data_IF_532850402046
#
_entry.id   IF_532850402046
#
_cell.length_a   1.000
_cell.length_b   1.000
_cell.length_c   1.000
_cell.angle_alpha   90.00
_cell.angle_beta   90.00
_cell.angle_gamma   90.00
#
_symmetry.space_group_name_H-M   'P 1'
#
loop_
_entity.id
_entity.type
_entity.pdbx_description
1 polymer ?
#
# COMPACT_ATOMS: atom_id res chain seq x y z
N UNK A 1 -20.46 -77.27 -32.50
CA UNK A 1 -19.25 -77.34 -33.48
C UNK A 1 -18.66 -76.09 -32.96
N UNK A 2 -17.96 -76.39 -32.36
CA UNK A 2 -15.64 -76.42 -32.74
C UNK A 2 -15.22 -75.14 -33.47
N UNK A 3 -14.16 -74.46 -32.67
CA UNK A 3 -12.94 -74.22 -32.06
C UNK A 3 -12.14 -73.83 -33.56
N UNK A 4 -11.54 -72.47 -33.10
CA UNK A 4 -10.08 -72.47 -33.47
C UNK A 4 -9.78 -70.79 -33.82
N UNK A 5 -8.97 -70.39 -32.91
CA UNK A 5 -7.71 -70.15 -32.95
C UNK A 5 -6.59 -70.25 -34.28
N UNK A 6 -5.80 -69.22 -34.48
CA UNK A 6 -4.39 -68.53 -33.82
C UNK A 6 -3.85 -67.54 -34.96
N UNK A 7 -2.32 -67.37 -34.77
CA UNK A 7 -1.86 -66.28 -34.35
C UNK A 7 -0.76 -65.10 -34.66
N UNK A 8 -0.20 -64.39 -33.76
CA UNK A 8 1.36 -63.47 -33.44
C UNK A 8 1.32 -62.40 -34.21
N UNK A 9 1.66 -61.73 -33.79
CA UNK A 9 3.72 -61.02 -33.52
C UNK A 9 4.01 -59.90 -32.63
N UNK A 10 4.93 -60.24 -31.54
CA UNK A 10 5.56 -59.33 -31.08
C UNK A 10 6.83 -58.75 -31.61
N UNK A 11 7.08 -57.47 -30.81
CA UNK A 11 8.52 -56.85 -31.58
C UNK A 11 8.45 -55.39 -30.75
N UNK A 12 8.81 -54.91 -29.44
CA UNK A 12 9.84 -54.41 -28.47
C UNK A 12 10.29 -53.34 -28.65
N UNK A 13 10.78 -52.97 -27.38
CA UNK A 13 11.74 -52.12 -27.01
C UNK A 13 10.78 -50.43 -26.98
N UNK A 14 11.05 -49.84 -25.80
CA UNK A 14 12.28 -49.25 -25.03
C UNK A 14 11.82 -48.32 -23.62
N UNK A 15 12.79 -48.94 -22.83
CA UNK A 15 12.75 -47.41 -21.55
C UNK A 15 13.08 -46.50 -22.04
N UNK A 16 12.33 -45.03 -21.34
CA UNK A 16 12.78 -43.86 -20.97
C UNK A 16 12.29 -43.71 -19.24
N UNK A 17 13.65 -43.97 -18.51
CA UNK A 17 13.36 -43.52 -17.15
C UNK A 17 14.13 -42.01 -17.60
N UNK A 18 12.92 -41.33 -16.87
CA UNK A 18 13.26 -39.54 -15.75
C UNK A 18 12.60 -39.58 -15.00
N UNK A 19 12.55 -39.64 -13.88
CA UNK A 19 13.82 -39.08 -13.21
C UNK A 19 13.67 -37.58 -13.30
N UNK A 20 12.51 -36.51 -12.61
CA UNK A 20 12.78 -35.48 -12.01
C UNK A 20 12.06 -35.03 -10.96
N UNK A 21 12.83 -35.44 -9.65
CA UNK A 21 12.99 -35.38 -8.24
C UNK A 21 12.03 -34.14 -8.13
N UNK A 22 10.71 -34.21 -7.49
CA UNK A 22 10.38 -32.64 -6.90
C UNK A 22 11.42 -32.80 -5.57
N UNK A 23 11.64 -30.77 -6.23
CA UNK A 23 12.39 -30.31 -5.68
C UNK A 23 11.50 -29.89 -3.84
N UNK A 24 12.43 -30.98 -2.84
CA UNK A 24 11.59 -31.32 -1.45
C UNK A 24 10.94 -29.66 -1.00
N UNK A 25 10.46 -29.41 -0.17
CA UNK A 25 10.09 -27.97 0.62
C UNK A 25 10.95 -27.67 1.08
N UNK A 26 11.08 -26.27 0.54
CA UNK A 26 11.92 -25.10 1.28
C UNK A 26 10.79 -24.58 2.52
N UNK A 27 11.36 -25.49 3.71
CA UNK A 27 11.45 -24.87 4.92
C UNK A 27 11.44 -23.42 4.99
N UNK A 28 10.14 -22.29 5.50
CA UNK A 28 10.55 -21.23 5.19
C UNK A 28 11.93 -20.87 6.35
N UNK A 29 13.18 -20.71 6.08
CA UNK A 29 14.16 -20.77 6.20
C UNK A 29 13.79 -19.23 6.34
N UNK A 30 14.21 -18.43 7.24
CA UNK A 30 14.13 -16.57 7.70
C UNK A 30 15.86 -16.47 7.33
N UNK A 31 16.43 -17.05 6.32
CA UNK A 31 18.09 -16.81 6.06
C UNK A 31 18.74 -16.06 6.85
N UNK A 32 18.80 -15.48 8.23
CA UNK A 32 19.55 -14.69 8.23
C UNK A 32 21.14 -14.82 8.35
N UNK A 33 21.68 -14.43 6.95
CA UNK A 33 22.73 -14.07 6.42
C UNK A 33 23.41 -13.13 7.24
N UNK A 34 24.62 -13.30 7.81
CA UNK A 34 25.56 -12.46 8.74
C UNK A 34 25.25 -11.29 9.64
N UNK A 35 25.57 -11.24 10.71
CA UNK A 35 24.91 -10.01 11.72
C UNK A 35 25.80 -8.73 10.83
N UNK A 36 25.58 -8.24 9.64
CA UNK A 36 25.88 -6.38 10.27
C UNK A 36 24.70 -6.43 10.97
N UNK A 37 24.39 -5.50 12.43
CA UNK A 37 23.78 -4.95 13.28
C UNK A 37 22.94 -3.52 12.91
N UNK A 38 22.47 -3.58 11.35
CA UNK A 38 21.84 -2.79 10.86
C UNK A 38 20.79 -2.84 10.79
N UNK A 39 19.48 -2.07 10.92
CA UNK A 39 17.98 -2.47 10.76
C UNK A 39 18.31 -2.28 9.31
N UNK A 40 17.42 -3.32 8.10
CA UNK A 40 17.21 -3.22 6.60
C UNK A 40 16.59 -2.24 5.90
N UNK A 41 16.22 -1.50 6.59
CA UNK A 41 15.55 0.45 6.60
C UNK A 41 16.13 1.42 7.63
N UNK A 42 16.64 2.63 7.12
CA UNK A 42 16.68 3.74 7.52
C UNK A 42 16.07 4.63 7.70
N UNK A 43 15.56 6.26 8.26
CA UNK A 43 14.84 7.36 7.74
C UNK A 43 16.39 8.05 7.70
N UNK A 44 16.55 8.86 6.23
CA UNK A 44 17.53 9.99 6.14
C UNK A 44 17.42 11.37 5.64
N UNK A 45 17.54 11.94 5.56
CA UNK A 45 16.77 13.79 5.79
C UNK A 45 16.81 13.61 4.00
N UNK A 46 16.24 14.50 3.32
CA UNK A 46 16.21 14.48 2.22
C UNK A 46 16.55 16.35 1.56
N UNK A 47 17.14 16.77 2.73
CA UNK A 47 17.91 18.27 2.48
C UNK A 47 16.20 18.94 1.67
N UNK A 48 15.47 18.57 1.79
CA UNK A 48 14.18 19.45 1.66
C UNK A 48 13.43 19.84 3.24
N UNK A 49 12.63 21.04 3.39
CA UNK A 49 12.13 21.06 4.58
C UNK A 49 10.08 19.85 3.98
N UNK A 50 10.03 19.51 5.15
CA UNK A 50 8.49 18.74 5.00
C UNK A 50 7.47 19.96 4.45
N UNK A 51 6.57 19.50 3.62
CA UNK A 51 5.46 20.28 2.94
C UNK A 51 4.37 20.15 3.85
N UNK A 52 3.00 21.11 3.45
CA UNK A 52 2.00 21.12 4.06
C UNK A 52 1.33 21.51 2.93
N UNK A 53 -0.33 22.06 3.11
CA UNK A 53 -0.97 22.52 2.14
C UNK A 53 -0.78 23.72 2.50
N UNK A 54 -0.96 24.34 1.28
CA UNK A 54 -0.96 26.30 1.43
C UNK A 54 -2.49 26.95 2.02
N UNK A 55 -3.27 26.21 1.23
CA UNK A 55 -4.87 26.32 2.04
C UNK A 55 -5.54 25.46 2.25
N UNK A 56 -6.89 25.68 2.51
CA UNK A 56 -7.81 24.08 3.39
C UNK A 56 -8.54 24.31 1.63
N UNK A 57 -9.02 22.62 1.63
CA UNK A 57 -9.65 22.34 0.30
C UNK A 57 -10.56 21.03 1.28
N UNK A 58 -11.16 21.01 0.28
CA UNK A 58 -12.45 20.09 0.77
C UNK A 58 -13.57 19.17 -0.30
N UNK A 59 -13.64 17.94 -0.34
CA UNK A 59 -14.57 17.11 -0.99
C UNK A 59 -15.41 16.62 -0.61
N UNK A 60 -16.53 16.20 -1.34
CA UNK A 60 -17.71 15.42 -0.52
C UNK A 60 -18.45 14.25 -1.81
N UNK A 61 -18.75 13.62 -1.24
CA UNK A 61 -19.57 12.38 -2.03
C UNK A 61 -19.91 11.30 -1.25
N UNK A 62 -20.37 9.99 -1.41
CA UNK A 62 -20.47 9.08 -0.87
C UNK A 62 -19.40 7.96 -1.08
N UNK A 63 -19.50 7.53 0.67
CA UNK A 63 -18.97 6.49 1.13
C UNK A 63 -19.13 5.29 0.20
N UNK A 64 -17.85 4.13 0.36
CA UNK A 64 -18.17 3.34 -0.93
C UNK A 64 -19.02 2.17 -0.08
N UNK A 65 -18.47 2.02 1.34
CA UNK A 65 -19.18 0.65 1.93
C UNK A 65 -20.62 1.23 2.58
N UNK A 66 -20.43 2.27 3.24
CA UNK A 66 -21.37 2.77 4.22
C UNK A 66 -22.66 3.26 3.32
N UNK A 67 -22.67 3.54 2.12
CA UNK A 67 -23.67 4.53 1.44
C UNK A 67 -24.05 6.10 2.24
N UNK A 68 -23.32 6.55 3.20
CA UNK A 68 -23.23 7.41 3.42
C UNK A 68 -22.38 9.03 2.81
N UNK A 69 -23.38 9.88 2.83
CA UNK A 69 -22.53 11.70 2.64
C UNK A 69 -21.70 11.64 3.25
N UNK A 70 -20.50 11.76 2.77
CA UNK A 70 -19.31 12.55 4.04
C UNK A 70 -18.52 13.76 3.27
N UNK A 71 -18.11 14.11 3.79
CA UNK A 71 -16.90 15.40 3.41
C UNK A 71 -15.89 15.17 4.17
N UNK A 72 -14.61 15.22 3.58
CA UNK A 72 -13.30 15.46 4.06
C UNK A 72 -13.05 16.82 3.74
N UNK A 73 -12.76 17.31 4.42
CA UNK A 73 -11.40 18.77 4.48
C UNK A 73 -9.61 18.36 4.74
N UNK A 74 -9.24 18.58 3.62
CA UNK A 74 -7.63 18.46 3.63
C UNK A 74 -7.18 20.23 4.29
N UNK A 75 -6.46 19.88 5.55
CA UNK A 75 -6.50 20.98 6.17
C UNK A 75 -4.68 21.66 6.01
N UNK A 76 -3.97 22.25 6.27
CA UNK A 76 -2.17 22.92 6.52
C UNK A 76 -2.30 22.12 8.30
N UNK A 77 -1.42 21.36 8.29
CA UNK A 77 -0.78 21.02 9.35
C UNK A 77 0.67 21.17 9.33
N UNK A 78 0.91 21.76 11.21
CA UNK A 78 2.69 22.03 11.35
C UNK A 78 2.83 20.77 10.95
N UNK A 79 4.59 21.36 11.04
CA UNK A 79 5.79 20.51 10.64
C UNK A 79 5.90 19.37 12.24
N UNK A 80 6.19 17.76 11.34
CA UNK A 80 6.37 17.02 12.33
C UNK A 80 5.07 16.48 12.84
N UNK A 81 3.73 16.87 12.72
CA UNK A 81 2.79 16.37 12.66
C UNK A 81 2.15 14.87 12.04
N UNK A 82 2.67 15.43 10.80
CA UNK A 82 2.52 14.11 9.89
C UNK A 82 0.88 14.05 8.88
N UNK A 83 0.43 13.52 8.54
CA UNK A 83 -0.93 13.19 8.08
C UNK A 83 -2.02 12.10 9.22
N UNK A 84 -2.98 13.42 9.57
CA UNK A 84 -3.80 12.70 10.81
C UNK A 84 -5.17 12.64 10.21
N UNK A 85 -6.00 11.95 10.64
CA UNK A 85 -7.60 11.85 10.86
C UNK A 85 -7.75 12.76 11.90
N UNK A 86 -8.78 13.33 11.98
CA UNK A 86 -9.64 14.11 13.18
C UNK A 86 -11.23 14.34 12.98
N UNK A 87 -11.66 13.22 13.39
CA UNK A 87 -13.47 12.45 12.96
C UNK A 87 -14.58 13.18 13.78
N UNK A 88 -14.00 14.16 14.23
CA UNK A 88 -15.39 15.14 14.76
C UNK A 88 -14.44 15.33 16.28
N UNK A 89 -15.67 15.75 17.08
CA UNK A 89 -15.70 16.35 18.20
C UNK A 89 -15.97 15.44 19.75
N UNK A 90 -14.54 15.40 20.62
CA UNK A 90 -14.74 14.31 21.19
C UNK A 90 -13.97 13.36 20.83
N UNK A 91 -13.44 13.02 19.42
CA UNK A 91 -12.89 11.37 19.03
C UNK A 91 -11.18 11.57 18.96
N UNK A 92 -10.64 11.28 19.77
CA UNK A 92 -9.17 10.75 19.25
C UNK A 92 -8.47 11.33 17.84
N UNK A 93 -7.77 11.78 17.47
CA UNK A 93 -6.60 12.09 16.05
C UNK A 93 -5.93 10.73 15.95
N UNK A 94 -6.71 10.30 14.75
CA UNK A 94 -5.67 8.93 14.25
C UNK A 94 -4.73 9.22 13.03
N UNK A 95 -3.20 9.12 13.70
CA UNK A 95 -2.63 8.98 12.93
C UNK A 95 -2.22 8.32 11.37
N UNK A 96 -2.16 8.41 10.61
CA UNK A 96 -2.03 7.54 9.79
C UNK A 96 -0.88 7.09 9.28
N UNK A 97 -0.51 6.11 10.35
CA UNK A 97 0.70 5.35 10.53
C UNK A 97 0.07 3.96 10.77
N UNK A 98 0.79 3.11 10.28
CA UNK A 98 0.91 1.24 10.23
C UNK A 98 0.26 1.39 11.64
N UNK A 99 1.02 1.28 12.80
CA UNK A 99 0.61 1.47 13.79
C UNK A 99 -0.98 1.45 14.09
N UNK A 100 -2.08 2.24 13.28
CA UNK A 100 -3.16 2.17 13.52
C UNK A 100 -3.88 1.35 12.34
N UNK A 101 -3.65 0.84 10.98
CA UNK A 101 -3.51 -0.02 10.36
C UNK A 101 -4.92 -1.36 11.18
N UNK A 102 -6.30 -1.15 10.94
CA UNK A 102 -7.03 -2.37 11.05
C UNK A 102 -7.20 -3.36 10.06
N UNK A 103 -7.40 -4.79 10.54
CA UNK A 103 -7.70 -5.51 9.36
C UNK A 103 -8.94 -5.11 8.87
N UNK A 104 -9.60 -4.73 7.16
CA UNK A 104 -10.76 -4.94 7.09
C UNK A 104 -11.56 -5.14 5.82
N UNK A 105 -12.31 -5.59 5.13
CA UNK A 105 -12.52 -6.59 3.50
C UNK A 105 -12.35 -5.35 2.74
N UNK A 106 -11.78 -5.37 1.59
CA UNK A 106 -12.00 -4.42 0.67
C UNK A 106 -11.87 -3.17 0.98
N UNK A 107 -10.84 -2.84 1.75
CA UNK A 107 -10.30 -1.52 1.87
C UNK A 107 -9.47 -1.06 3.17
N UNK A 108 -8.55 -0.12 3.30
CA UNK A 108 -7.95 0.13 4.46
C UNK A 108 -8.11 0.98 5.50
N UNK A 109 -8.61 0.61 6.82
CA UNK A 109 -9.10 1.07 8.21
C UNK A 109 -7.93 1.57 8.84
N UNK A 110 -7.97 2.72 9.07
CA UNK A 110 -7.51 3.29 10.60
C UNK A 110 -8.16 3.25 11.64
N UNK A 111 -7.81 3.12 12.52
CA UNK A 111 -8.37 3.11 14.02
C UNK A 111 -7.48 3.28 15.10
N UNK A 112 -7.98 4.65 16.14
CA UNK A 112 -8.06 4.84 17.41
C UNK A 112 -8.78 4.69 18.20
N UNK A 113 -8.77 3.66 19.76
CA UNK A 113 -9.55 3.55 20.49
C UNK A 113 -10.95 3.35 19.78
N UNK A 114 -12.24 4.31 20.16
CA UNK A 114 -13.46 4.16 19.10
C UNK A 114 -13.48 4.54 18.07
N UNK A 115 -12.38 5.99 17.91
CA UNK A 115 -12.21 6.07 16.57
C UNK A 115 -11.64 5.44 15.19
N UNK A 116 -12.50 5.41 13.90
CA UNK A 116 -11.96 4.99 13.43
C UNK A 116 -12.22 5.52 12.01
N UNK A 117 -11.60 5.35 10.69
CA UNK A 117 -11.51 5.78 9.39
C UNK A 117 -11.29 5.20 8.45
N UNK A 118 -12.43 5.04 7.30
CA UNK A 118 -12.66 3.46 6.43
C UNK A 118 -12.09 4.44 5.15
N UNK A 119 -11.79 3.40 4.23
CA UNK A 119 -11.57 3.83 2.34
C UNK A 119 -9.95 5.09 2.51
N UNK A 120 -9.33 5.17 3.46
CA UNK A 120 -8.21 5.76 3.49
C UNK A 120 -6.92 5.92 2.53
N UNK A 121 -7.31 4.62 1.71
CA UNK A 121 -5.86 4.47 0.36
C UNK A 121 -5.75 5.47 -0.42
N UNK A 122 -6.85 6.03 -0.87
CA UNK A 122 -6.44 6.61 -2.51
C UNK A 122 -6.06 8.15 -1.65
N UNK A 123 -7.31 9.12 -1.05
CA UNK A 123 -6.59 9.67 -0.20
C UNK A 123 -5.27 9.93 0.00
N UNK A 124 -4.74 8.68 1.05
CA UNK A 124 -3.30 8.83 1.21
C UNK A 124 -2.47 8.89 0.24
N UNK A 125 -3.04 7.86 -0.98
CA UNK A 125 -1.65 7.82 -2.30
C UNK A 125 -1.94 9.32 -2.93
N UNK A 126 -2.97 9.81 -2.91
CA UNK A 126 -2.76 11.62 -3.37
C UNK A 126 -1.96 12.28 -2.92
N UNK A 127 -1.78 12.16 -1.31
CA UNK A 127 -1.22 13.14 -0.43
C UNK A 127 0.23 12.79 -0.69
N UNK A 128 0.72 11.42 -0.44
CA UNK A 128 2.13 11.22 -0.72
C UNK A 128 2.47 11.09 -2.30
N UNK A 129 1.74 11.13 -2.98
CA UNK A 129 2.00 11.57 -4.29
C UNK A 129 2.25 13.05 -4.40
N UNK A 130 1.74 13.90 -4.08
CA UNK A 130 1.64 15.24 -4.54
C UNK A 130 2.80 15.94 -3.78
N UNK A 131 3.56 15.18 -2.33
CA UNK A 131 4.36 15.45 -1.87
C UNK A 131 3.97 16.12 -0.56
N UNK A 132 2.70 15.85 0.35
CA UNK A 132 1.92 16.35 1.53
C UNK A 132 2.42 16.01 2.40
N UNK A 133 3.41 16.67 3.10
CA UNK A 133 4.14 15.60 4.68
C UNK A 133 3.02 15.58 5.46
N UNK A 134 2.59 17.19 6.06
CA UNK A 134 1.99 17.00 7.28
C UNK A 134 0.38 17.31 6.82
N UNK A 135 -0.56 17.12 7.00
CA UNK A 135 -2.31 17.41 6.85
C UNK A 135 -2.77 17.20 8.03
N UNK A 136 -4.00 17.78 8.20
CA UNK A 136 -5.13 17.31 9.03
C UNK A 136 -6.10 17.18 7.97
N UNK A 137 -6.80 15.92 8.59
CA UNK A 137 -8.00 15.69 7.55
C UNK A 137 -9.07 15.13 8.44
N UNK A 138 -10.14 15.97 8.40
CA UNK A 138 -11.66 16.10 9.10
C UNK A 138 -12.29 15.25 8.17
N UNK A 139 -13.52 14.89 8.91
CA UNK A 139 -14.13 14.23 8.17
C UNK A 139 -15.82 14.39 9.21
N UNK A 140 -16.61 14.78 8.38
CA UNK A 140 -17.85 14.90 8.37
C UNK A 140 -19.04 14.13 7.86
N UNK A 141 -20.05 13.97 8.51
CA UNK A 141 -21.37 12.99 7.73
C UNK A 141 -21.30 11.67 7.67
N UNK A 142 -20.15 10.84 8.61
CA UNK A 142 -19.80 9.26 8.42
C UNK A 142 -18.06 9.48 9.02
N UNK A 143 -17.94 8.04 8.74
CA UNK A 143 -16.93 7.34 9.23
C UNK A 143 -15.85 6.89 7.87
N UNK A 144 -16.06 7.41 6.63
CA UNK A 144 -15.04 6.70 5.56
C UNK A 144 -15.30 8.21 4.26
N UNK A 145 -14.03 7.80 4.19
CA UNK A 145 -13.67 9.22 2.69
C UNK A 145 -14.41 8.19 1.69
N UNK A 146 -15.18 9.41 1.38
CA UNK A 146 -16.06 9.58 0.03
C UNK A 146 -15.01 8.81 -1.63
N UNK A 147 -15.80 8.08 -2.14
CA UNK A 147 -14.75 6.92 -3.01
C UNK A 147 -14.90 8.12 -4.50
N UNK A 148 -15.47 8.80 -4.28
CA UNK A 148 -15.26 10.14 -5.84
C UNK A 148 -15.38 9.37 -6.91
N UNK A 149 -14.57 9.65 -8.06
CA UNK A 149 -14.97 8.49 -9.36
C UNK A 149 -14.16 7.34 -8.84
N UNK A 150 -13.36 6.77 -7.65
CA UNK A 150 -13.06 5.55 -7.34
C UNK A 150 -11.44 5.51 -7.33
N UNK A 151 -11.03 6.57 -8.05
CA UNK A 151 -9.38 6.44 -8.07
C UNK A 151 -8.74 8.10 -7.32
N UNK A 152 -7.60 8.39 -7.21
CA UNK A 152 -7.16 9.18 -6.65
C UNK A 152 -6.68 11.01 -7.20
N UNK A 153 -7.54 10.61 -8.48
CA UNK A 153 -7.41 12.16 -8.88
C UNK A 153 -8.11 13.10 -9.08
N UNK A 154 -9.51 13.14 -8.43
CA UNK A 154 -9.94 14.35 -7.74
C UNK A 154 -9.82 14.86 -6.56
N UNK A 155 -8.46 13.86 -5.84
CA UNK A 155 -7.97 14.26 -4.67
C UNK A 155 -6.44 15.08 -4.73
N UNK A 156 -5.82 14.38 -5.93
CA UNK A 156 -4.66 15.18 -6.44
C UNK A 156 -5.32 16.88 -7.42
N UNK A 157 -6.30 16.66 -8.14
CA UNK A 157 -6.65 17.94 -8.53
C UNK A 157 -6.75 18.99 -7.93
N UNK A 158 -7.53 18.59 -6.30
CA UNK A 158 -8.08 19.54 -5.50
C UNK A 158 -6.38 20.11 -4.19
N UNK A 159 -5.62 18.94 -4.16
CA UNK A 159 -4.21 19.26 -3.44
C UNK A 159 -3.92 20.01 -4.78
N UNK A 160 -3.96 20.33 -5.96
CA UNK A 160 -2.37 20.72 -7.04
C UNK A 160 -3.19 22.53 -6.58
N UNK A 161 -4.81 22.23 -6.84
CA UNK A 161 -5.28 23.44 -6.59
C UNK A 161 -5.55 24.53 -5.30
N UNK A 162 -4.90 23.77 -3.98
CA UNK A 162 -5.06 24.13 -2.51
C UNK A 162 -3.10 24.44 -2.67
N UNK A 163 -2.59 24.42 -3.73
CA UNK A 163 -0.94 24.82 -3.31
C UNK A 163 -0.42 23.95 -2.27
N UNK A 164 1.10 23.88 -2.65
CA UNK A 164 2.21 23.33 -1.06
C UNK A 164 3.18 24.33 -0.65
N UNK A 165 3.34 24.57 0.68
CA UNK A 165 4.22 25.34 1.47
C UNK A 165 4.85 24.57 2.13
N UNK A 166 6.15 25.06 2.18
CA UNK A 166 7.17 24.91 3.69
C UNK A 166 6.44 24.82 4.80
N UNK A 167 5.72 23.35 5.40
CA UNK A 167 5.33 23.09 7.01
C UNK A 167 6.53 23.90 7.67
N UNK A 168 5.62 24.46 9.06
CA UNK A 168 6.59 25.12 10.36
C UNK A 168 6.29 24.72 11.28
N UNK A 169 6.74 24.13 12.60
CA UNK A 169 6.51 23.92 13.84
C UNK A 169 6.36 25.11 14.35
N UNK A 170 5.93 25.33 15.86
CA UNK A 170 5.57 25.87 16.55
C UNK A 170 5.91 27.41 16.70
N UNK A 171 7.19 26.98 16.42
CA UNK A 171 8.58 28.32 16.40
C UNK A 171 8.75 28.29 15.20
N UNK A 172 8.07 28.66 14.24
CA UNK A 172 8.45 29.11 12.80
C UNK A 172 9.42 28.17 12.54
N UNK A 173 10.05 27.08 12.86
CA UNK A 173 11.20 26.10 12.02
C UNK A 173 10.42 25.74 11.36
N UNK A 174 11.46 25.15 9.92
CA UNK A 174 11.02 24.07 9.24
C UNK A 174 11.74 22.47 9.72
N UNK A 175 11.00 21.64 9.70
CA UNK A 175 11.46 20.46 10.10
C UNK A 175 11.79 19.75 8.30
N UNK A 176 13.18 18.82 8.66
CA UNK A 176 13.71 17.91 7.20
C UNK A 176 12.77 16.91 6.70
N UNK A 177 12.37 16.62 6.05
CA UNK A 177 11.24 15.41 5.26
C UNK A 177 12.32 14.80 5.30
N UNK A 178 12.13 13.18 5.85
CA UNK A 178 13.17 12.11 6.35
C UNK A 178 12.33 11.32 4.77
N UNK A 179 13.33 10.33 3.85
CA UNK A 179 12.57 9.62 3.44
C UNK A 179 13.53 7.92 3.50
N UNK A 180 12.54 6.88 3.36
CA UNK A 180 13.22 5.50 3.54
C UNK A 180 14.23 5.01 2.67
N UNK A 181 15.43 4.89 3.11
CA UNK A 181 16.78 3.93 2.82
C UNK A 181 16.69 2.35 2.90
N UNK A 182 16.47 2.28 1.79
CA UNK A 182 16.66 0.19 2.42
C UNK A 182 18.19 -0.10 1.53
N UNK A 183 18.45 -0.79 2.60
CA UNK A 183 20.11 -1.23 2.35
C UNK A 183 20.07 -2.70 1.95
N UNK A 184 19.07 -3.62 1.78
CA UNK A 184 19.01 -5.03 1.29
C UNK A 184 17.93 -5.12 0.99
N UNK A 185 17.62 -5.90 0.02
CA UNK A 185 15.98 -6.64 -0.45
C UNK A 185 15.65 -7.53 1.05
N UNK A 186 13.80 -6.84 0.75
CA UNK A 186 12.65 -7.18 1.93
C UNK A 186 11.69 -8.09 1.41
N UNK A 187 11.56 -9.22 1.70
CA UNK A 187 10.33 -9.83 1.13
C UNK A 187 9.68 -9.95 2.35
N UNK A 188 7.99 -10.32 1.53
CA UNK A 188 6.97 -10.26 2.41
C UNK A 188 6.25 -11.23 1.63
N UNK A 189 5.77 -12.90 2.31
CA UNK A 189 4.55 -13.59 1.75
C UNK A 189 3.55 -14.12 2.37
N UNK A 190 2.44 -13.89 1.70
CA UNK A 190 1.07 -14.44 2.53
C UNK A 190 0.54 -15.21 1.36
N UNK A 191 0.68 -16.82 1.61
CA UNK A 191 -0.10 -17.69 0.68
C UNK A 191 0.35 -17.64 -1.11
N UNK A 192 -0.49 -17.06 -1.96
CA UNK A 192 -0.10 -16.56 -3.45
C UNK A 192 0.86 -15.36 -3.96
N UNK A 193 0.63 -14.30 -2.88
CA UNK A 193 0.83 -12.70 -2.18
C UNK A 193 1.90 -12.96 -2.03
N UNK A 194 2.40 -11.69 -2.42
CA UNK A 194 4.35 -11.06 -1.97
C UNK A 194 4.38 -10.13 -2.38
N UNK A 195 5.50 -9.20 -1.47
CA UNK A 195 5.55 -7.87 -1.33
C UNK A 195 7.36 -7.98 -1.69
N UNK A 196 8.09 -7.15 -2.51
CA UNK A 196 9.78 -7.13 -2.34
C UNK A 196 9.74 -5.87 -2.33
N UNK A 197 10.74 -5.89 -1.39
CA UNK A 197 10.96 -3.93 -1.49
C UNK A 197 12.90 -3.80 -1.88
N UNK A 198 13.72 -3.24 -2.64
CA UNK A 198 14.78 -3.54 -2.91
C UNK A 198 15.37 -1.99 -2.99
N UNK A 199 16.35 -2.01 -2.44
CA UNK A 199 17.67 -0.87 -2.69
C UNK A 199 17.08 -0.16 -4.04
N UNK A 200 17.39 1.04 -3.89
CA UNK A 200 16.85 2.03 -5.46
C UNK A 200 17.30 3.38 -5.21
N UNK A 201 17.85 4.22 -5.90
CA UNK A 201 18.20 5.97 -5.59
C UNK A 201 16.68 6.64 -5.74
N UNK A 202 16.01 5.55 -6.68
CA UNK A 202 14.79 6.58 -7.11
C UNK A 202 13.65 5.55 -6.60
N UNK A 203 12.44 5.82 -6.06
CA UNK A 203 10.96 5.06 -5.80
C UNK A 203 10.36 4.89 -6.82
N UNK A 204 10.74 3.42 -7.26
CA UNK A 204 9.84 2.50 -8.47
C UNK A 204 8.85 1.72 -7.45
N UNK A 205 7.48 1.69 -8.00
CA UNK A 205 6.66 0.83 -7.81
C UNK A 205 6.65 -0.11 -9.03
N UNK A 206 5.97 -1.53 -8.46
CA UNK A 206 5.77 -2.73 -9.78
C UNK A 206 4.65 -3.55 -9.27
N UNK A 207 3.26 -3.33 -9.74
CA UNK A 207 2.30 -4.14 -9.53
C UNK A 207 2.27 -5.54 -10.88
N UNK A 208 2.28 -6.69 -9.85
CA UNK A 208 1.65 -8.04 -10.54
C UNK A 208 0.10 -8.68 -9.96
N UNK A 209 -0.65 -8.66 -11.06
CA UNK A 209 -1.61 -9.23 -11.00
C UNK A 209 -2.10 -10.42 -12.01
N UNK A 210 -2.21 -11.57 -11.59
CA UNK A 210 -2.47 -12.97 -12.28
C UNK A 210 -3.89 -13.16 -11.69
N UNK A 211 -4.72 -13.06 -13.07
CA UNK A 211 -6.12 -13.57 -12.60
C UNK A 211 -6.08 -15.11 -12.04
N UNK A 212 -7.45 -15.85 -12.02
CA UNK A 212 -7.37 -17.28 -11.20
C UNK A 212 -7.10 -18.14 -12.57
N UNK A 213 -8.05 -17.99 -13.83
CA UNK A 213 -7.63 -18.13 -15.15
C UNK A 213 -6.21 -18.30 -15.51
N UNK A 214 -5.07 -17.94 -15.33
CA UNK A 214 -3.70 -17.36 -15.16
C UNK A 214 -3.40 -16.25 -16.61
N UNK A 215 -4.84 -15.48 -16.48
CA UNK A 215 -4.59 -14.50 -17.72
C UNK A 215 -3.76 -13.29 -16.44
N UNK A 216 -2.91 -12.67 -17.48
CA UNK A 216 -2.23 -11.59 -17.17
C UNK A 216 -3.35 -10.71 -16.62
N UNK A 217 -3.69 -9.53 -16.20
CA UNK A 217 -4.17 -8.45 -15.78
C UNK A 217 -3.15 -7.82 -16.01
N UNK A 218 -3.32 -6.71 -17.31
CA UNK A 218 -2.30 -5.91 -17.64
C UNK A 218 -2.32 -4.85 -16.43
N UNK A 219 -0.73 -4.86 -15.85
CA UNK A 219 -0.96 -3.52 -14.52
C UNK A 219 -0.69 -2.19 -15.59
N UNK A 220 -1.93 -1.92 -14.93
CA UNK A 220 -2.31 -0.16 -15.58
C UNK A 220 -0.89 0.67 -14.06
N UNK A 221 0.14 0.46 -14.53
CA UNK A 221 0.84 1.20 -13.70
C UNK A 221 2.56 1.28 -14.43
N UNK A 222 2.62 2.73 -15.17
CA UNK A 222 3.90 2.84 -15.72
C UNK A 222 4.51 4.32 -14.91
#
# INVERSE_FOLDING_TARGET
RSRRTAPRRRRTRSHCRSGEMFPRRLQASVRKFGTTSSSPLSWQPTGKPQQTLASGVEKSGVGLHSGASTTVRLLPAMAGEGRYFSPGPGRPRIPATVDHVVESPLCTTLRRGAARVLTVEHLLSALEASGVDNARLEIDGGDEVPILDGSAREWVEAIEEAGLCAAKDHNGNEIAKLATLIHEPMYVWRDDSFVAAFPQRKTKITSLLLAADGSLVSPWMT
#
